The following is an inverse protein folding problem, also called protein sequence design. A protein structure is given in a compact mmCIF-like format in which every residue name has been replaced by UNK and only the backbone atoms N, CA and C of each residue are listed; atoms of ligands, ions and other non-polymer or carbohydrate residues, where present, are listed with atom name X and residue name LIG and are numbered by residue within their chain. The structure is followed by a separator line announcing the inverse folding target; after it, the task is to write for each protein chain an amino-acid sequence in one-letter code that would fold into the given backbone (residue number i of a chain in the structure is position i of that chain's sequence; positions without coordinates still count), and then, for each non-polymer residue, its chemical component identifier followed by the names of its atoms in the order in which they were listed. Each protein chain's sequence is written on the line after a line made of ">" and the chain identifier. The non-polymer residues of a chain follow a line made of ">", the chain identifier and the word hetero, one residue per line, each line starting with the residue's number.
data_IF_799415626624
#
_entry.id   IF_799415626624
#
_cell.length_a   1.000
_cell.length_b   1.000
_cell.length_c   1.000
_cell.angle_alpha   90.00
_cell.angle_beta   90.00
_cell.angle_gamma   90.00
#
_symmetry.space_group_name_H-M   'P 1'
#
loop_
_entity.id
_entity.type
_entity.pdbx_description
1 polymer ?
#
# COMPACT_ATOMS: atom_id res chain seq x y z
N UNK A 1 -17.22 17.77 8.79
CA UNK A 1 -16.20 18.85 9.56
C UNK A 1 -15.28 19.44 8.11
N UNK A 2 -16.27 20.37 7.57
CA UNK A 2 -15.66 20.59 5.99
C UNK A 2 -14.43 21.27 6.78
N UNK A 3 -13.18 21.04 5.77
CA UNK A 3 -12.01 22.01 5.74
C UNK A 3 -11.81 23.35 4.58
N UNK A 4 -12.36 24.58 4.84
CA UNK A 4 -12.28 25.38 3.54
C UNK A 4 -11.12 24.64 2.89
N UNK A 5 -10.23 24.07 2.23
CA UNK A 5 -9.58 23.53 1.49
C UNK A 5 -10.16 22.89 0.73
N UNK A 6 -11.15 21.86 1.12
CA UNK A 6 -11.84 20.71 0.14
C UNK A 6 -12.30 19.61 1.21
N UNK A 7 -12.42 18.13 0.38
CA UNK A 7 -13.06 16.99 1.06
C UNK A 7 -12.03 16.03 1.44
N UNK A 8 -11.95 15.96 2.19
CA UNK A 8 -11.00 14.70 3.45
C UNK A 8 -11.67 13.09 3.45
N UNK A 9 -10.99 12.01 3.04
CA UNK A 9 -11.52 10.90 3.48
C UNK A 9 -9.91 10.31 4.96
N UNK A 10 -10.53 9.61 5.72
CA UNK A 10 -9.70 9.14 6.84
C UNK A 10 -9.67 7.63 6.69
N UNK A 11 -8.59 7.39 6.84
CA UNK A 11 -8.35 5.69 6.46
C UNK A 11 -8.93 4.91 7.72
N UNK A 12 -9.90 3.82 7.66
CA UNK A 12 -9.69 3.01 8.66
C UNK A 12 -9.54 2.98 10.01
N UNK A 13 -8.68 2.81 10.09
CA UNK A 13 -7.13 2.70 10.93
C UNK A 13 -7.51 4.16 11.78
N UNK A 14 -8.09 5.27 11.30
CA UNK A 14 -8.07 6.71 11.74
C UNK A 14 -6.14 7.51 11.96
N UNK A 15 -4.79 6.97 11.46
CA UNK A 15 -3.66 7.15 11.28
C UNK A 15 -3.61 7.99 10.13
N UNK A 16 -4.23 8.09 9.07
CA UNK A 16 -4.09 8.23 8.06
C UNK A 16 -5.26 9.57 7.31
N UNK A 17 -4.78 10.52 6.56
CA UNK A 17 -5.90 11.54 5.73
C UNK A 17 -5.56 11.69 4.77
N UNK A 18 -6.16 11.47 3.74
CA UNK A 18 -6.03 11.78 2.62
C UNK A 18 -7.00 12.95 1.83
N UNK A 19 -6.33 13.86 0.96
CA UNK A 19 -6.97 15.07 0.57
C UNK A 19 -6.11 16.40 0.57
N UNK A 20 -6.34 17.86 -0.07
CA UNK A 20 -7.99 17.55 -0.04
C UNK A 20 -8.34 17.38 -1.57
N UNK A 21 -9.40 17.08 -1.79
CA UNK A 21 -10.65 16.59 -3.20
C UNK A 21 -11.08 17.75 -3.15
N UNK A 22 -11.35 18.11 -4.63
CA UNK A 22 -12.42 18.86 -5.13
C UNK A 22 -13.70 18.45 -4.44
N UNK A 23 -13.99 17.22 -4.63
CA UNK A 23 -15.38 16.93 -3.91
C UNK A 23 -15.70 15.49 -3.29
N UNK A 24 -16.39 15.01 -2.72
CA UNK A 24 -16.54 14.27 -2.13
C UNK A 24 -16.57 13.06 -2.65
N UNK A 25 -17.02 13.18 -3.98
CA UNK A 25 -17.29 12.15 -5.28
C UNK A 25 -15.70 11.54 -5.11
N UNK A 26 -14.85 12.60 -5.40
CA UNK A 26 -13.64 12.16 -5.54
C UNK A 26 -12.87 11.36 -4.37
N UNK A 27 -13.03 11.90 -3.42
CA UNK A 27 -12.69 11.20 -2.05
C UNK A 27 -13.21 9.84 -1.82
N UNK A 28 -14.41 9.73 -1.70
CA UNK A 28 -14.87 8.44 -1.88
C UNK A 28 -14.30 7.51 -3.17
N UNK A 29 -14.00 7.99 -4.49
CA UNK A 29 -13.29 7.07 -5.09
C UNK A 29 -11.83 6.84 -5.31
N UNK A 30 -10.85 7.85 -4.17
CA UNK A 30 -9.99 7.91 -4.20
C UNK A 30 -9.82 6.50 -3.09
N UNK A 31 -10.73 6.32 -1.88
CA UNK A 31 -11.20 5.71 -0.78
C UNK A 31 -11.49 4.52 -0.97
N UNK A 32 -12.25 4.03 -2.60
CA UNK A 32 -12.70 2.77 -3.09
C UNK A 32 -11.07 2.36 -3.42
N UNK A 33 -10.97 3.15 -4.47
CA UNK A 33 -9.05 2.25 -4.58
C UNK A 33 -8.10 1.94 -3.69
N UNK A 34 -8.10 2.47 -2.96
CA UNK A 34 -6.97 2.05 -1.59
C UNK A 34 -7.60 0.78 -0.98
N UNK A 35 -8.68 0.78 -0.81
CA UNK A 35 -9.47 -0.36 -0.60
C UNK A 35 -9.01 -2.03 -1.47
N UNK A 36 -9.38 -1.35 -2.94
CA UNK A 36 -8.68 -2.76 -3.64
C UNK A 36 -6.94 -2.80 -4.18
N UNK A 37 -6.22 -2.40 -3.14
CA UNK A 37 -4.55 -2.13 -3.15
C UNK A 37 -4.28 -2.92 -1.79
N UNK A 38 -5.37 -3.05 -0.64
CA UNK A 38 -4.90 -3.77 0.52
C UNK A 38 -5.47 -4.67 0.28
N UNK A 39 -4.53 -5.89 1.28
CA UNK A 39 -4.50 -7.19 1.06
C UNK A 39 -5.88 -7.81 1.25
N UNK A 40 -6.56 -8.57 0.75
CA UNK A 40 -7.86 -8.60 0.85
C UNK A 40 -8.19 -9.39 1.93
N UNK A 41 -9.14 -9.52 3.04
CA UNK A 41 -9.09 -9.84 4.27
C UNK A 41 -9.09 -11.43 4.42
N UNK A 42 -8.54 -12.30 4.38
CA UNK A 42 -8.24 -13.64 4.24
C UNK A 42 -7.43 -14.18 3.32
N UNK A 43 -6.56 -13.45 2.59
CA UNK A 43 -5.74 -14.00 2.26
C UNK A 43 -4.15 -14.22 2.48
N UNK A 44 -3.91 -14.96 2.22
CA UNK A 44 -2.46 -15.81 2.93
C UNK A 44 -1.09 -14.86 2.27
N UNK A 45 0.08 -14.78 3.30
CA UNK A 45 0.95 -13.99 2.96
C UNK A 45 1.69 -14.21 1.52
N UNK A 46 1.34 -15.43 1.24
CA UNK A 46 2.18 -16.00 -0.12
C UNK A 46 1.45 -15.53 -1.07
N UNK A 47 -0.04 -15.02 -1.12
CA UNK A 47 -0.91 -14.30 -2.24
C UNK A 47 -0.84 -13.28 -2.14
N UNK A 48 -0.68 -12.37 -1.52
CA UNK A 48 -0.18 -11.22 -0.59
C UNK A 48 0.99 -10.75 -1.92
N UNK A 49 1.84 -11.48 -1.43
CA UNK A 49 3.37 -11.32 -2.41
C UNK A 49 3.12 -11.63 -3.41
N UNK A 50 2.38 -12.68 -3.81
CA UNK A 50 2.16 -12.48 -5.47
C UNK A 50 1.87 -11.46 -6.34
N UNK A 51 0.32 -11.14 -5.18
CA UNK A 51 0.00 -9.78 -6.39
C UNK A 51 1.11 -8.85 -6.15
N UNK A 52 1.90 -8.24 -5.21
CA UNK A 52 3.11 -7.29 -5.20
C UNK A 52 3.90 -7.91 -6.16
N UNK A 53 4.41 -8.87 -7.13
CA UNK A 53 5.54 -9.72 -7.64
C UNK A 53 6.48 -9.97 -6.58
N UNK A 54 6.65 -9.92 -5.40
CA UNK A 54 7.79 -10.18 -4.19
C UNK A 54 7.96 -11.72 -4.11
N UNK A 55 6.81 -12.60 -4.45
CA UNK A 55 6.80 -14.04 -3.78
C UNK A 55 7.84 -15.18 -4.52
N UNK A 56 8.33 -14.54 -5.50
CA UNK A 56 9.54 -15.31 -6.35
C UNK A 56 10.28 -14.70 -6.99
N UNK A 57 10.61 -12.84 -5.89
CA UNK A 57 12.24 -12.47 -6.50
C UNK A 57 12.99 -13.24 -5.63
N UNK A 58 14.23 -12.88 -7.11
CA UNK A 58 15.41 -13.35 -6.68
C UNK A 58 16.19 -12.05 -6.78
N UNK A 59 17.33 -11.84 -5.55
CA UNK A 59 18.12 -10.52 -5.58
C UNK A 59 19.39 -11.22 -6.85
N UNK A 60 18.95 -9.84 -7.52
CA UNK A 60 20.42 -10.27 -8.76
C UNK A 60 21.58 -10.30 -8.72
N UNK A 61 21.96 -9.25 -7.81
CA UNK A 61 23.27 -9.24 -6.50
C UNK A 61 23.89 -11.26 -6.16
N UNK A 62 22.89 -11.40 -5.02
CA UNK A 62 23.17 -12.28 -4.03
C UNK A 62 22.43 -13.66 -5.17
N UNK A 63 21.44 -13.83 -6.03
CA UNK A 63 21.27 -15.14 -6.27
C UNK A 63 20.04 -15.48 -5.19
N UNK A 64 19.90 -15.02 -4.34
CA UNK A 64 19.11 -15.58 -3.06
C UNK A 64 17.35 -14.62 -3.14
N UNK A 65 16.31 -15.52 -2.55
CA UNK A 65 14.79 -14.91 -2.75
C UNK A 65 15.16 -13.54 -1.56
N UNK A 66 14.26 -12.67 -1.81
CA UNK A 66 14.36 -11.38 -1.07
C UNK A 66 14.04 -11.66 0.41
N UNK A 67 13.67 -12.97 0.62
CA UNK A 67 13.15 -13.54 2.14
C UNK A 67 14.53 -14.09 2.64
N UNK A 68 15.37 -13.89 2.50
CA UNK A 68 16.73 -15.25 2.71
C UNK A 68 17.42 -13.92 3.47
N UNK A 69 18.53 -14.34 4.34
CA UNK A 69 19.57 -13.71 5.06
C UNK A 69 20.13 -12.64 4.49
N UNK A 70 19.90 -12.25 3.35
CA UNK A 70 20.76 -11.16 2.63
C UNK A 70 21.07 -10.35 3.38
N UNK A 71 21.80 -8.95 3.74
CA UNK A 71 22.26 -8.32 4.36
C UNK A 71 21.11 -7.24 3.52
N UNK A 72 20.45 -5.97 4.34
CA UNK A 72 20.41 -4.77 4.00
C UNK A 72 21.69 -4.43 2.78
N UNK A 73 21.02 -4.08 1.24
CA UNK A 73 22.39 -2.81 1.27
C UNK A 73 22.22 -1.62 1.57
N UNK A 74 23.30 -1.27 2.42
CA UNK A 74 23.99 0.38 2.74
C UNK A 74 24.38 1.42 1.27
N UNK A 75 23.71 2.08 1.31
CA UNK A 75 24.52 3.23 0.51
C UNK A 75 25.71 3.76 1.41
N UNK A 76 27.00 3.79 1.29
CA UNK A 76 27.32 5.04 1.09
C UNK A 76 27.56 6.49 0.80
#
# INVERSE_FOLDING_TARGET
>A
MVRPDGYYWQAPDGKQDFGPFESMELALADMGAADEQEPEPGETLQEAEDEIGIAGWIDPETGEPAEGQSPPRLEE
#
